data_IF_147384067107
#
_entry.id   IF_147384067107
#
_cell.length_a   1.000
_cell.length_b   1.000
_cell.length_c   1.000
_cell.angle_alpha   90.00
_cell.angle_beta   90.00
_cell.angle_gamma   90.00
#
_symmetry.space_group_name_H-M   'P 1'
#
loop_
_entity.id
_entity.type
_entity.pdbx_description
1 polymer ?
#
# COMPACT_ATOMS: atom_id res chain seq x y z
N UNK A 1 -13.90 1.75 13.03
CA UNK A 1 -13.16 2.39 12.19
C UNK A 1 -12.42 1.95 10.49
N UNK A 2 -12.59 1.99 9.76
CA UNK A 2 -12.58 1.08 8.62
C UNK A 2 -10.81 1.40 8.87
N UNK A 3 -9.92 -0.05 8.57
CA UNK A 3 -8.81 -0.10 8.61
C UNK A 3 -7.85 0.14 7.21
N UNK A 4 -7.26 1.30 7.81
CA UNK A 4 -6.46 2.22 6.30
C UNK A 4 -5.06 1.82 5.85
N UNK A 5 -5.52 0.57 4.61
CA UNK A 5 -3.83 0.88 4.21
C UNK A 5 -3.81 2.09 3.00
N UNK A 6 -2.75 2.40 2.63
CA UNK A 6 -2.65 3.28 1.44
C UNK A 6 -1.84 2.83 0.95
N UNK A 7 -2.04 2.52 -0.64
CA UNK A 7 -0.92 1.99 -1.38
C UNK A 7 -0.58 2.81 -2.92
N UNK A 8 0.57 2.83 -3.45
CA UNK A 8 0.90 4.10 -3.70
C UNK A 8 1.67 3.32 -4.78
N UNK A 9 1.68 2.98 -6.27
CA UNK A 9 2.37 2.46 -7.33
C UNK A 9 2.41 2.94 -8.35
N UNK A 10 4.08 2.95 -8.80
CA UNK A 10 4.34 3.58 -10.01
C UNK A 10 4.52 2.72 -10.94
N UNK A 11 3.93 2.62 -12.60
CA UNK A 11 4.33 2.31 -13.27
C UNK A 11 4.30 2.69 -14.42
N UNK A 12 5.09 3.22 -15.40
CA UNK A 12 6.02 3.34 -16.54
C UNK A 12 5.85 5.05 -16.43
N UNK A 13 6.01 5.25 -15.28
CA UNK A 13 5.23 6.77 -15.24
C UNK A 13 4.22 7.15 -14.28
N UNK A 14 3.27 6.24 -14.52
CA UNK A 14 1.93 6.59 -14.28
C UNK A 14 1.61 6.09 -12.35
N UNK A 15 1.17 7.11 -11.79
CA UNK A 15 1.16 7.10 -10.36
C UNK A 15 -0.32 6.35 -10.06
N UNK A 16 -0.84 5.49 -9.48
CA UNK A 16 -1.92 4.99 -9.08
C UNK A 16 -1.60 5.16 -7.47
N UNK A 17 -3.09 4.92 -6.96
CA UNK A 17 -3.24 5.11 -5.38
C UNK A 17 -4.18 4.59 -5.14
N UNK A 18 -3.98 3.58 -4.04
CA UNK A 18 -5.56 2.54 -3.51
C UNK A 18 -5.67 3.27 -2.41
N UNK A 19 -6.77 3.21 -1.60
CA UNK A 19 -7.10 3.08 -0.33
C UNK A 19 -8.29 1.60 0.07
N UNK A 20 -7.07 0.96 1.18
CA UNK A 20 -8.06 -0.54 1.30
C UNK A 20 -8.76 -0.27 2.48
N UNK A 21 -9.69 -0.66 2.93
CA UNK A 21 -10.73 -1.90 1.81
C UNK A 21 -11.70 -1.16 0.74
N UNK A 22 -11.74 -0.07 0.38
CA UNK A 22 -12.31 0.80 0.08
C UNK A 22 -12.61 0.68 -1.51
N UNK A 23 -10.81 0.54 -2.04
CA UNK A 23 -10.96 0.33 -3.37
C UNK A 23 -9.91 -1.12 -3.90
N UNK A 24 -10.19 -1.98 -2.82
CA UNK A 24 -9.83 -3.39 -2.52
C UNK A 24 -9.62 -4.12 -4.23
N UNK A 25 -11.11 -3.78 -4.64
CA UNK A 25 -11.43 -4.67 -6.51
C UNK A 25 -10.81 -3.49 -7.25
N UNK A 26 -10.91 -2.40 -7.15
CA UNK A 26 -9.34 -1.56 -8.43
C UNK A 26 -8.19 -2.05 -8.16
N UNK A 27 -7.60 -2.40 -7.03
CA UNK A 27 -6.11 -3.06 -6.82
C UNK A 27 -6.32 -4.38 -7.37
N UNK A 28 -6.80 -5.03 -7.06
CA UNK A 28 -7.28 -6.53 -8.03
C UNK A 28 -7.21 -6.26 -9.37
N UNK A 29 -8.00 -5.10 -10.11
CA UNK A 29 -8.12 -5.15 -11.08
C UNK A 29 -6.40 -4.99 -12.05
N UNK A 30 -5.95 -3.56 -10.97
CA UNK A 30 -4.54 -3.15 -11.65
C UNK A 30 -3.84 -3.81 -11.42
N UNK A 31 -3.44 -5.16 -10.46
CA UNK A 31 -2.73 -6.35 -10.18
C UNK A 31 -2.55 -7.40 -11.68
N UNK A 32 -4.00 -7.56 -12.07
CA UNK A 32 -4.39 -8.15 -13.30
C UNK A 32 -3.93 -7.64 -14.43
N UNK A 33 -4.20 -6.80 -14.76
CA UNK A 33 -3.43 -5.76 -15.85
C UNK A 33 -2.02 -5.40 -16.18
N UNK A 34 -1.81 -5.08 -14.38
CA UNK A 34 -0.21 -5.36 -14.88
C UNK A 34 0.79 -6.01 -14.79
N UNK A 35 0.11 -7.51 -14.22
CA UNK A 35 0.56 -8.71 -14.19
C UNK A 35 1.06 -9.26 -16.00
N UNK A 36 -0.08 -8.93 -16.60
CA UNK A 36 -0.32 -9.23 -18.17
C UNK A 36 0.79 -8.54 -18.77
N UNK A 37 1.49 -7.64 -18.49
CA UNK A 37 2.29 -6.14 -19.07
C UNK A 37 3.35 -6.17 -18.26
N UNK A 38 3.74 -6.85 -17.28
CA UNK A 38 5.08 -6.68 -16.95
C UNK A 38 5.97 -7.38 -17.32
N UNK A 39 7.00 -6.52 -17.69
CA UNK A 39 8.44 -6.91 -18.54
C UNK A 39 9.36 -8.38 -17.52
N UNK A 40 8.87 -8.18 -16.22
CA UNK A 40 9.64 -9.45 -15.78
C UNK A 40 8.50 -10.02 -14.72
N UNK A 41 7.46 -10.70 -15.28
CA UNK A 41 6.44 -11.22 -14.63
C UNK A 41 6.88 -12.30 -12.98
N UNK A 42 7.74 -13.09 -13.16
CA UNK A 42 8.59 -13.43 -11.91
C UNK A 42 8.80 -12.47 -11.07
N UNK A 43 9.24 -11.19 -10.75
CA UNK A 43 9.46 -9.92 -10.24
C UNK A 43 8.49 -9.39 -9.90
N UNK A 44 7.75 -9.45 -10.17
CA UNK A 44 5.94 -8.86 -10.26
C UNK A 44 5.46 -9.61 -9.22
N UNK A 45 5.38 -10.60 -9.18
CA UNK A 45 4.79 -11.67 -8.02
C UNK A 45 5.46 -11.41 -7.16
N UNK A 46 6.92 -11.83 -6.71
CA UNK A 46 7.52 -11.67 -5.76
C UNK A 46 7.28 -10.14 -4.87
N UNK A 47 7.10 -9.00 -5.85
CA UNK A 47 6.75 -7.98 -5.26
C UNK A 47 5.06 -7.84 -4.79
N UNK A 48 4.37 -8.51 -5.49
CA UNK A 48 2.99 -8.48 -5.05
C UNK A 48 3.06 -9.05 -3.96
N UNK A 49 3.59 -10.35 -3.76
CA UNK A 49 3.87 -11.57 -2.44
C UNK A 49 4.33 -10.62 -1.43
N UNK A 50 4.91 -9.53 -1.20
CA UNK A 50 5.30 -8.43 0.17
C UNK A 50 4.63 -7.60 -0.02
N UNK A 51 3.54 -6.82 -0.96
CA UNK A 51 2.64 -6.34 -0.61
C UNK A 51 1.62 -6.86 0.15
N UNK A 52 1.23 -8.12 -0.54
CA UNK A 52 0.23 -9.01 0.57
C UNK A 52 0.82 -9.80 1.74
N UNK A 53 1.81 -9.55 2.24
CA UNK A 53 2.41 -9.92 3.56
C UNK A 53 2.22 -8.95 4.21
N UNK A 54 2.80 -7.64 3.93
CA UNK A 54 2.00 -6.56 4.44
C UNK A 54 0.73 -6.29 4.85
N UNK A 55 -0.19 -6.32 3.81
CA UNK A 55 -1.34 -6.40 3.89
C UNK A 55 -1.95 -6.85 4.50
N UNK A 56 -1.99 -8.53 4.95
CA UNK A 56 -1.79 -9.04 5.86
C UNK A 56 -1.72 -8.89 7.46
N UNK A 57 -0.34 -8.66 7.51
CA UNK A 57 -0.71 -8.10 9.24
C UNK A 57 -0.52 -6.70 8.90
N UNK A 58 -1.32 -5.90 8.53
CA UNK A 58 -2.15 -4.93 9.31
C UNK A 58 -2.96 -4.44 10.34
N UNK A 59 -3.18 -5.29 11.24
CA UNK A 59 -3.83 -5.82 12.45
C UNK A 59 -2.97 -5.59 13.42
N UNK A 60 -1.23 -5.56 13.05
CA UNK A 60 -0.28 -5.09 14.10
C UNK A 60 0.26 -3.58 14.04
N UNK A 61 -0.17 -2.95 12.79
CA UNK A 61 0.34 -1.93 12.86
C UNK A 61 -1.10 -1.10 13.43
N UNK A 62 -2.12 -1.33 13.39
CA UNK A 62 -3.60 -0.83 14.13
C UNK A 62 -3.25 -1.18 15.37
N UNK A 63 -2.79 -1.82 16.09
CA UNK A 63 -2.63 -2.28 17.42
C UNK A 63 -1.88 -1.12 18.05
N UNK A 64 -0.89 -0.66 17.07
CA UNK A 64 -0.01 0.58 17.74
C UNK A 64 -0.65 2.23 17.34
N UNK A 65 -1.54 1.90 17.05
CA UNK A 65 -1.98 3.50 16.48
C UNK A 65 -1.66 4.27 15.25
N UNK A 66 -1.35 3.19 14.40
CA UNK A 66 -0.85 3.26 13.12
C UNK A 66 -1.65 3.23 12.11
N UNK A 67 -1.16 3.61 11.20
CA UNK A 67 -1.71 3.46 9.31
C UNK A 67 -0.23 3.10 8.97
N UNK A 68 -0.75 2.14 7.59
CA UNK A 68 0.90 1.97 6.63
C UNK A 68 0.59 2.42 5.17
N UNK A 69 1.53 3.18 4.86
CA UNK A 69 1.76 3.05 3.26
C UNK A 69 2.79 2.30 2.79
N UNK A 70 2.26 1.33 1.39
CA UNK A 70 3.08 0.54 1.16
C UNK A 70 3.47 1.36 -0.49
N UNK A 71 4.68 1.93 -0.97
CA UNK A 71 4.72 2.01 -2.34
C UNK A 71 5.33 0.82 -2.77
N UNK A 72 4.91 0.70 -4.22
CA UNK A 72 5.51 -0.33 -4.73
C UNK A 72 5.80 0.46 -6.34
N UNK A 73 6.83 0.08 -6.69
CA UNK A 73 7.95 0.79 -8.03
C UNK A 73 8.48 -0.27 -8.82
N UNK A 74 8.01 -0.12 -10.12
CA UNK A 74 8.73 -0.80 -11.39
C UNK A 74 10.17 -1.24 -11.32
N UNK A 75 10.77 0.03 -10.92
CA UNK A 75 12.45 -0.02 -11.45
C UNK A 75 13.22 1.08 -10.69
N UNK A 76 12.99 0.27 -9.23
CA UNK A 76 14.25 0.98 -8.23
C UNK A 76 14.38 -0.47 -7.44
N UNK A 77 16.41 -0.30 -7.27
CA UNK A 77 17.07 -1.77 -5.97
C UNK A 77 16.35 -1.75 -4.87
N UNK A 78 14.95 -0.94 -4.61
CA UNK A 78 13.70 -1.17 -3.77
C UNK A 78 12.47 -1.29 -3.67
N UNK A 79 12.17 -2.27 -4.63
CA UNK A 79 10.85 -2.14 -5.46
C UNK A 79 9.17 -1.64 -4.58
N UNK A 80 9.69 -2.39 -3.52
CA UNK A 80 8.67 -1.97 -2.50
C UNK A 80 9.20 -1.68 -1.22
N UNK A 81 8.76 -0.29 -1.27
CA UNK A 81 8.57 0.51 0.48
C UNK A 81 7.52 0.23 1.60
N UNK A 82 8.01 0.10 2.49
CA UNK A 82 6.84 0.28 3.76
C UNK A 82 7.08 1.24 4.97
N UNK A 83 5.78 2.21 4.90
CA UNK A 83 6.21 2.95 5.73
C UNK A 83 5.30 3.05 6.70
N UNK A 84 5.28 3.33 8.16
CA UNK A 84 4.51 2.95 9.18
C UNK A 84 4.15 4.14 9.76
N UNK A 85 3.22 5.31 9.71
CA UNK A 85 2.91 6.55 10.46
C UNK A 85 1.65 6.40 11.69
N UNK A 86 2.02 6.67 12.63
CA UNK A 86 1.38 7.32 13.21
C UNK A 86 -0.29 8.09 13.31
N UNK A 87 -1.16 7.27 13.05
CA UNK A 87 -2.77 8.17 13.77
C UNK A 87 -2.18 10.15 13.91
N UNK A 88 -2.53 11.06 12.88
CA UNK A 88 -2.63 12.14 13.88
C UNK A 88 -3.48 11.96 15.36
N UNK A 89 -2.75 12.06 16.54
CA UNK A 89 -3.58 12.54 17.58
C UNK A 89 -4.04 13.47 17.34
N UNK A 90 -5.29 13.78 17.12
CA UNK A 90 -6.65 14.18 17.22
C UNK A 90 -6.74 14.99 18.36
N UNK A 91 -5.94 16.09 18.56
CA UNK A 91 -6.01 17.02 20.19
C UNK A 91 -6.53 18.28 19.35
N UNK A 92 -8.08 18.00 18.91
CA UNK A 92 -8.83 19.27 19.41
C UNK A 92 -9.50 19.25 20.69
N UNK A 93 -9.07 19.67 22.01
CA UNK A 93 -9.82 20.61 22.32
C UNK A 93 -9.16 21.44 23.63
N UNK A 94 -8.98 23.61 23.04
CA UNK A 94 -9.15 24.14 23.87
C UNK A 94 -8.72 24.49 25.46
N UNK A 95 -7.90 25.59 25.44
CA UNK A 95 -7.49 26.27 26.73
C UNK A 95 -6.31 27.13 26.37
N UNK A 96 -6.53 28.00 26.10
CA UNK A 96 -7.61 29.37 26.52
C UNK A 96 -7.07 30.92 26.55
#
# INVERSE_FOLDING_TARGET
>A
MNRLAHVYTRLAGHRCHFQLPDDYDAFRAWIAEHHETAMDAHEFDRQHDIVKWYLSHMSFANQRDMFQIIVWADHTESPVTVEHHRYPTGREDSTR
#
